data_IF_204112292598
#
_entry.id   IF_204112292598
#
_cell.length_a   1.000
_cell.length_b   1.000
_cell.length_c   1.000
_cell.angle_alpha   90.00
_cell.angle_beta   90.00
_cell.angle_gamma   90.00
#
_symmetry.space_group_name_H-M   'P 1'
#
loop_
_entity.id
_entity.type
_entity.pdbx_description
1 polymer ?
#
# COMPACT_ATOMS: atom_id res chain seq x y z
N UNK A 1 6.35 10.53 -31.55
CA UNK A 1 6.16 9.44 -30.31
C UNK A 1 5.14 10.42 -30.10
N UNK A 2 3.84 9.15 -30.17
CA UNK A 2 2.84 9.68 -28.98
C UNK A 2 2.51 8.42 -28.23
N UNK A 3 2.79 8.78 -26.54
CA UNK A 3 2.76 7.68 -25.54
C UNK A 3 1.20 7.70 -25.48
N UNK A 4 0.36 6.74 -25.53
CA UNK A 4 -0.71 7.03 -24.31
C UNK A 4 -0.74 7.06 -23.03
N UNK A 5 -1.26 7.68 -22.12
CA UNK A 5 -1.51 7.36 -20.77
C UNK A 5 -2.19 5.73 -20.37
N UNK A 6 -3.12 5.81 -21.05
CA UNK A 6 -3.44 4.68 -20.73
C UNK A 6 -4.05 3.71 -21.94
N UNK A 7 -4.25 2.38 -22.75
CA UNK A 7 -5.01 1.75 -23.46
C UNK A 7 -5.68 0.76 -22.77
N UNK A 8 -6.80 0.11 -23.86
CA UNK A 8 -7.51 -0.74 -23.59
C UNK A 8 -6.64 -2.29 -23.16
N UNK A 9 -6.47 -2.83 -22.29
CA UNK A 9 -5.61 -4.27 -21.38
C UNK A 9 -6.70 -5.15 -21.42
N UNK A 10 -7.99 -5.13 -21.71
CA UNK A 10 -8.83 -6.53 -21.45
C UNK A 10 -9.22 -6.68 -22.67
N UNK A 11 -9.50 -8.00 -23.24
CA UNK A 11 -10.24 -8.76 -24.10
C UNK A 11 -11.41 -9.63 -23.80
N UNK A 12 -11.81 -10.03 -24.84
CA UNK A 12 -13.07 -10.70 -24.81
C UNK A 12 -13.23 -11.69 -23.38
N UNK A 13 -12.30 -12.87 -23.23
CA UNK A 13 -12.09 -13.21 -21.60
C UNK A 13 -12.41 -12.74 -20.52
N UNK A 14 -12.03 -11.26 -20.55
CA UNK A 14 -11.92 -10.64 -19.11
C UNK A 14 -13.38 -9.96 -19.40
N UNK A 15 -14.12 -9.57 -20.63
CA UNK A 15 -15.46 -9.25 -21.03
C UNK A 15 -16.64 -10.67 -20.68
N UNK A 16 -16.20 -11.67 -20.95
CA UNK A 16 -16.97 -13.18 -20.51
C UNK A 16 -17.08 -13.35 -18.78
N UNK A 17 -16.25 -12.76 -18.11
CA UNK A 17 -15.85 -13.01 -16.85
C UNK A 17 -16.99 -11.88 -16.06
N UNK A 18 -16.99 -10.90 -16.50
CA UNK A 18 -17.79 -9.50 -15.81
C UNK A 18 -19.39 -10.38 -16.69
N UNK A 19 -19.80 -10.51 -18.00
CA UNK A 19 -20.95 -10.72 -18.23
C UNK A 19 -21.72 -12.09 -17.57
N UNK A 20 -20.79 -13.11 -16.97
CA UNK A 20 -21.25 -14.17 -16.25
C UNK A 20 -21.34 -13.77 -14.82
N UNK A 21 -20.60 -12.68 -14.44
CA UNK A 21 -21.03 -12.16 -13.03
C UNK A 21 -22.75 -11.76 -12.38
N UNK A 22 -22.24 -10.67 -14.15
CA UNK A 22 -23.69 -10.09 -13.99
C UNK A 22 -25.22 -11.21 -14.33
N UNK A 23 -25.20 -11.96 -14.84
CA UNK A 23 -26.17 -13.00 -15.80
C UNK A 23 -26.01 -14.14 -14.50
N UNK A 24 -25.10 -14.31 -13.19
CA UNK A 24 -25.55 -14.97 -12.02
C UNK A 24 -25.97 -14.08 -11.02
N UNK A 25 -26.50 -12.92 -11.09
CA UNK A 25 -26.83 -12.02 -10.33
C UNK A 25 -26.00 -11.96 -9.09
N UNK A 26 -25.06 -12.61 -9.05
CA UNK A 26 -24.05 -12.42 -7.52
C UNK A 26 -23.01 -10.99 -8.00
N UNK A 27 -23.26 -9.95 -7.99
CA UNK A 27 -22.28 -8.31 -8.59
C UNK A 27 -21.96 -8.07 -6.93
N UNK A 28 -21.79 -8.61 -5.79
CA UNK A 28 -21.01 -8.01 -4.64
C UNK A 28 -19.49 -9.37 -4.59
N UNK A 29 -19.32 -9.22 -3.14
CA UNK A 29 -18.36 -10.21 -2.94
C UNK A 29 -18.69 -11.57 -2.86
N UNK A 30 -18.35 -12.84 -3.43
CA UNK A 30 -18.84 -13.53 -4.03
C UNK A 30 -17.64 -14.89 -4.56
N UNK A 31 -17.84 -16.07 -4.74
CA UNK A 31 -17.11 -17.05 -4.94
C UNK A 31 -15.66 -16.06 -5.86
N UNK A 32 -15.87 -15.54 -7.28
CA UNK A 32 -14.81 -14.46 -7.72
C UNK A 32 -13.28 -14.06 -6.70
N UNK A 33 -14.43 -13.23 -6.04
CA UNK A 33 -13.96 -12.42 -5.08
C UNK A 33 -12.60 -13.67 -4.34
N UNK A 34 -13.16 -14.45 -3.61
CA UNK A 34 -12.90 -15.43 -2.61
C UNK A 34 -11.64 -16.13 -3.75
N UNK A 35 -11.92 -16.25 -4.85
CA UNK A 35 -10.82 -17.07 -5.84
C UNK A 35 -9.42 -16.12 -6.35
N UNK A 36 -9.86 -14.64 -6.24
CA UNK A 36 -9.29 -13.87 -7.11
C UNK A 36 -7.86 -13.56 -5.19
N UNK A 37 -8.53 -13.65 -4.27
CA UNK A 37 -7.73 -13.14 -2.81
C UNK A 37 -6.96 -13.80 -2.57
N UNK A 38 -7.51 -15.58 -2.48
CA UNK A 38 -6.52 -16.85 -2.60
C UNK A 38 -5.45 -17.03 -3.56
N UNK A 39 -6.00 -16.32 -5.14
CA UNK A 39 -4.43 -16.35 -6.01
C UNK A 39 -3.82 -15.34 -5.49
N UNK A 40 -4.35 -14.40 -5.92
CA UNK A 40 -3.33 -13.10 -5.53
C UNK A 40 -2.29 -13.27 -4.17
N UNK A 41 -2.56 -13.82 -2.96
CA UNK A 41 -1.82 -14.17 -1.91
C UNK A 41 -1.05 -15.21 -2.46
N UNK A 42 -1.38 -16.28 -2.96
CA UNK A 42 -0.17 -17.11 -3.70
C UNK A 42 0.44 -16.34 -4.19
N UNK A 43 0.38 -15.67 -5.22
CA UNK A 43 1.27 -14.82 -6.33
C UNK A 43 2.02 -13.68 -5.50
N UNK A 44 1.42 -13.08 -4.38
CA UNK A 44 2.24 -12.19 -3.86
C UNK A 44 3.14 -12.91 -2.38
N UNK A 45 2.94 -14.02 -2.16
CA UNK A 45 3.31 -14.80 -1.59
C UNK A 45 3.16 -13.86 -0.16
N UNK A 46 2.06 -13.50 0.14
CA UNK A 46 1.34 -13.00 1.49
C UNK A 46 0.34 -14.08 2.48
N UNK A 47 0.26 -14.00 3.39
CA UNK A 47 -0.67 -14.87 4.19
C UNK A 47 -2.36 -14.94 3.77
N UNK A 48 -2.54 -13.48 3.51
CA UNK A 48 -3.73 -13.18 3.10
C UNK A 48 -4.01 -12.11 2.01
N UNK A 49 -5.03 -12.02 1.21
CA UNK A 49 -5.31 -11.09 0.64
C UNK A 49 -6.90 -10.58 0.76
N UNK A 50 -6.72 -8.99 0.70
CA UNK A 50 -8.72 -8.65 0.51
C UNK A 50 -8.80 -8.07 -0.50
N UNK A 51 -9.60 -8.27 -1.42
CA UNK A 51 -10.25 -7.12 -2.35
C UNK A 51 -10.92 -6.18 -2.30
N UNK A 52 -10.85 -4.93 -2.75
CA UNK A 52 -11.56 -4.32 -2.68
C UNK A 52 -11.28 -3.29 -3.81
N UNK A 53 -12.46 -2.37 -3.74
CA UNK A 53 -13.16 -1.44 -5.07
C UNK A 53 -11.75 -0.61 -5.77
N UNK A 54 -10.95 0.25 -4.86
CA UNK A 54 -9.65 0.89 -5.08
C UNK A 54 -8.40 0.73 -4.03
N UNK A 55 -7.33 0.99 -4.37
CA UNK A 55 -6.34 1.47 -3.84
C UNK A 55 -7.16 2.40 -2.53
N UNK A 56 -7.50 3.63 -2.81
CA UNK A 56 -7.91 4.69 -2.03
C UNK A 56 -8.71 3.79 -0.51
N UNK A 57 -9.48 2.78 -1.29
CA UNK A 57 -10.16 2.22 0.18
C UNK A 57 -9.34 1.30 1.09
N UNK A 58 -8.39 0.60 0.30
CA UNK A 58 -7.01 -0.47 0.53
C UNK A 58 -6.03 0.57 1.78
N UNK A 59 -5.95 1.66 1.41
CA UNK A 59 -5.08 2.15 2.24
C UNK A 59 -5.98 2.76 3.32
N UNK A 60 -7.63 3.50 3.13
CA UNK A 60 -8.39 4.15 4.51
C UNK A 60 -8.51 2.99 5.50
N UNK A 61 -8.48 1.34 4.96
CA UNK A 61 -8.92 0.03 5.56
C UNK A 61 -7.72 -0.18 6.20
N UNK A 62 -6.62 -0.23 5.84
CA UNK A 62 -5.01 -0.21 6.52
C UNK A 62 -4.89 0.52 7.80
N UNK A 63 -5.48 1.89 7.46
CA UNK A 63 -5.20 2.63 8.90
C UNK A 63 -6.03 2.66 10.26
N UNK A 64 -7.63 2.71 9.64
CA UNK A 64 -8.77 1.92 10.23
C UNK A 64 -8.50 0.40 11.19
N UNK A 65 -7.94 -0.34 10.40
CA UNK A 65 -7.23 -1.70 10.96
C UNK A 65 -6.34 -1.72 12.26
N UNK A 66 -5.30 -0.75 12.07
CA UNK A 66 -4.55 -0.28 12.85
C UNK A 66 -5.03 0.52 14.25
N UNK A 67 -6.31 1.53 14.25
CA UNK A 67 -6.92 2.34 15.39
C UNK A 67 -7.65 1.54 15.80
N UNK A 68 -8.15 0.14 15.01
CA UNK A 68 -9.37 -0.77 15.92
C UNK A 68 -8.72 -1.18 17.25
N UNK A 69 -9.72 -0.94 18.45
CA UNK A 69 -9.37 -1.33 19.35
C UNK A 69 -8.98 -2.90 19.93
N UNK A 70 -9.53 -3.77 18.84
CA UNK A 70 -9.28 -5.21 18.82
C UNK A 70 -7.55 -5.50 18.19
N UNK A 71 -7.56 -4.31 17.69
CA UNK A 71 -6.13 -4.61 17.75
C UNK A 71 -4.65 -4.60 18.80
N UNK A 72 -3.67 -5.75 18.17
CA UNK A 72 -2.65 -5.46 19.81
C UNK A 72 -2.36 -4.93 20.38
N UNK A 73 -2.02 -3.61 20.01
CA UNK A 73 -1.18 -2.43 19.87
C UNK A 73 -1.68 -0.92 19.41
N UNK A 74 -3.68 -0.72 19.57
CA UNK A 74 -3.96 0.20 18.97
C UNK A 74 -3.54 1.42 18.60
N UNK A 75 -3.23 2.19 17.62
CA UNK A 75 -3.09 3.47 17.49
C UNK A 75 -3.51 4.41 18.29
N UNK A 76 -3.40 5.13 18.80
CA UNK A 76 -3.99 6.18 19.52
C UNK A 76 -4.20 7.85 19.02
N UNK A 77 -5.06 8.29 18.49
CA UNK A 77 -5.30 9.96 18.04
C UNK A 77 -3.95 10.85 18.27
N UNK A 78 -3.52 11.60 17.32
CA UNK A 78 -2.02 12.14 16.96
C UNK A 78 -0.32 11.31 16.97
N UNK A 79 -0.83 10.28 16.74
CA UNK A 79 -0.06 9.42 15.91
C UNK A 79 0.49 9.97 14.77
N UNK A 80 1.99 9.68 14.60
CA UNK A 80 2.96 10.45 13.32
C UNK A 80 2.94 9.03 12.28
N UNK A 81 2.63 9.66 11.37
CA UNK A 81 3.22 8.78 10.09
C UNK A 81 3.89 9.30 9.42
N UNK A 82 5.21 8.92 8.93
CA UNK A 82 6.34 9.98 8.02
C UNK A 82 5.97 9.00 6.00
N UNK A 83 5.81 9.63 5.61
CA UNK A 83 5.40 9.54 4.32
C UNK A 83 5.53 10.67 3.30
N UNK A 84 6.13 10.09 1.80
CA UNK A 84 6.83 11.07 0.88
C UNK A 84 5.99 12.31 0.60
N UNK A 85 6.60 13.47 0.52
CA UNK A 85 5.50 14.32 0.04
C UNK A 85 5.04 14.85 -1.19
N UNK A 86 5.72 13.86 -2.25
CA UNK A 86 5.66 13.40 -3.61
C UNK A 86 4.19 12.00 -3.25
N UNK A 87 3.50 12.06 -3.27
CA UNK A 87 2.49 11.05 -3.08
C UNK A 87 1.00 11.30 -3.87
N UNK A 88 0.05 10.20 -3.42
CA UNK A 88 -1.22 10.42 -4.03
C UNK A 88 -2.04 11.12 -3.24
N UNK A 89 -2.90 12.05 -2.95
CA UNK A 89 -3.98 12.69 -1.94
C UNK A 89 -4.39 11.04 -1.32
N UNK A 90 -4.98 10.19 -1.75
CA UNK A 90 -5.32 8.70 -0.84
C UNK A 90 -4.47 8.40 -0.29
N UNK A 91 -3.36 8.32 -0.03
CA UNK A 91 -2.45 8.08 0.66
C UNK A 91 -2.31 8.78 2.18
N UNK A 92 -2.32 10.32 1.97
CA UNK A 92 -1.96 10.84 3.37
C UNK A 92 -3.51 10.72 3.72
N UNK A 93 -4.39 11.15 3.10
CA UNK A 93 -5.59 11.90 3.87
C UNK A 93 -6.07 10.51 4.95
N UNK A 94 -6.08 8.85 4.46
CA UNK A 94 -6.46 7.77 5.19
C UNK A 94 -5.82 8.48 6.67
N UNK A 95 -4.48 8.47 6.72
CA UNK A 95 -3.54 9.51 7.79
C UNK A 95 -4.84 10.06 8.80
N UNK A 96 -5.04 11.01 8.10
CA UNK A 96 -5.77 12.49 8.94
C UNK A 96 -7.20 11.90 9.14
N UNK A 97 -7.71 11.10 8.23
CA UNK A 97 -9.09 10.22 8.84
C UNK A 97 -9.08 9.25 9.83
N UNK A 98 -7.96 8.85 9.95
CA UNK A 98 -7.79 7.77 10.90
C UNK A 98 -7.37 8.82 12.69
N UNK A 99 -7.18 9.56 12.45
CA UNK A 99 -6.95 10.64 13.54
C UNK A 99 -5.13 10.86 13.71
N UNK A 100 -4.86 10.24 12.66
CA UNK A 100 -3.09 10.39 12.87
C UNK A 100 -2.51 11.34 11.94
N UNK A 101 -1.44 11.73 12.09
CA UNK A 101 -0.55 12.85 11.88
C UNK A 101 0.30 12.79 10.80
N UNK A 102 -0.05 13.17 9.52
CA UNK A 102 1.06 12.93 8.50
C UNK A 102 2.18 13.68 8.43
N UNK A 103 3.36 13.46 8.66
CA UNK A 103 4.90 13.40 8.53
C UNK A 103 5.37 13.67 7.27
N UNK A 104 5.44 14.81 5.81
CA UNK A 104 5.99 15.09 5.12
C UNK A 104 7.91 14.62 4.90
N UNK A 105 7.93 14.11 4.01
CA UNK A 105 9.29 13.89 4.10
C UNK A 105 9.37 14.06 2.56
N UNK A 106 10.58 14.54 2.20
CA UNK A 106 11.53 14.82 0.77
C UNK A 106 11.79 12.96 0.19
N UNK A 107 11.28 13.38 -1.32
CA UNK A 107 11.80 12.24 -2.02
C UNK A 107 12.93 12.00 -2.76
N UNK A 108 13.88 11.16 -2.76
CA UNK A 108 15.23 11.14 -3.60
C UNK A 108 15.12 11.47 -5.42
N UNK A 109 15.27 12.33 -5.71
CA UNK A 109 15.48 13.00 -7.46
C UNK A 109 15.81 11.64 -8.40
N UNK A 110 17.14 10.97 -8.12
CA UNK A 110 17.14 9.71 -8.77
C UNK A 110 15.88 8.51 -9.35
N UNK A 111 15.22 8.56 -7.88
CA UNK A 111 14.51 7.49 -7.39
C UNK A 111 13.28 7.54 -7.30
N UNK A 112 12.49 8.50 -7.12
CA UNK A 112 11.41 9.42 -6.88
C UNK A 112 11.00 8.31 -5.43
N UNK A 113 11.65 7.71 -5.09
CA UNK A 113 10.82 6.95 -3.65
C UNK A 113 11.60 8.35 -2.62
N UNK A 114 10.87 7.40 -1.32
CA UNK A 114 10.86 8.50 -0.24
C UNK A 114 12.63 8.32 0.01
N UNK A 115 13.30 9.38 0.61
CA UNK A 115 14.39 9.97 1.12
C UNK A 115 14.83 9.06 2.51
N UNK A 116 15.78 8.33 2.33
CA UNK A 116 16.11 7.64 3.67
C UNK A 116 16.16 8.24 4.62
N UNK A 117 17.37 9.67 4.25
CA UNK A 117 17.67 10.46 5.25
C UNK A 117 16.96 11.04 6.11
N UNK A 118 15.98 12.02 5.33
CA UNK A 118 14.86 12.56 5.68
C UNK A 118 13.80 11.67 6.22
N UNK A 119 13.79 10.54 6.37
CA UNK A 119 12.73 10.04 7.17
C UNK A 119 13.44 9.54 8.28
N UNK A 120 14.94 9.23 8.46
CA UNK A 120 15.71 9.13 10.10
C UNK A 120 15.64 10.67 10.46
N UNK A 121 15.73 11.77 10.29
CA UNK A 121 15.63 12.93 10.60
C UNK A 121 14.63 12.84 11.16
N UNK A 122 13.40 12.69 10.36
CA UNK A 122 11.44 13.12 10.88
C UNK A 122 11.26 11.99 11.89
N UNK A 123 12.23 10.72 12.42
CA UNK A 123 11.56 9.89 13.42
C UNK A 123 11.35 11.01 14.69
N UNK A 124 10.26 10.63 15.69
CA UNK A 124 9.89 11.31 16.74
C UNK A 124 9.29 10.22 17.88
N UNK A 125 9.10 10.64 19.15
CA UNK A 125 8.48 9.79 20.30
C UNK A 125 7.01 9.25 19.78
N UNK A 126 6.38 10.07 18.67
CA UNK A 126 5.13 10.11 18.47
C UNK A 126 5.40 9.32 16.94
N UNK A 127 6.01 9.15 16.08
CA UNK A 127 6.32 8.08 15.34
C UNK A 127 5.76 6.58 15.23
N UNK A 128 4.75 6.29 14.55
CA UNK A 128 4.04 4.91 15.16
C UNK A 128 4.51 4.34 13.63
N UNK A 129 4.25 4.69 12.26
CA UNK A 129 5.11 3.92 10.92
C UNK A 129 5.43 5.32 10.25
N UNK A 130 6.07 4.44 9.20
CA UNK A 130 6.65 4.66 7.69
C UNK A 130 5.64 4.60 6.60
N UNK A 131 5.55 4.96 5.63
CA UNK A 131 4.53 4.67 4.71
C UNK A 131 5.19 5.33 3.13
N UNK A 132 6.42 4.69 2.62
CA UNK A 132 6.64 4.45 1.93
C UNK A 132 5.12 3.97 0.51
N UNK A 133 5.54 4.93 -0.97
CA UNK A 133 4.73 4.73 -2.21
C UNK A 133 5.71 4.28 -3.00
N UNK A 134 5.42 3.47 -3.80
CA UNK A 134 7.29 2.89 -4.31
C UNK A 134 6.40 3.60 -6.05
N UNK A 135 6.92 4.49 -6.83
CA UNK A 135 6.23 4.63 -7.68
C UNK A 135 6.98 4.18 -9.11
N UNK A 136 6.23 4.67 -9.83
CA UNK A 136 6.23 3.72 -11.29
C UNK A 136 7.20 2.87 -11.38
N UNK A 137 6.87 1.64 -10.64
CA UNK A 137 7.44 0.27 -10.36
C UNK A 137 8.80 -0.08 -9.94
N UNK A 138 9.52 1.55 -9.05
CA UNK A 138 10.54 1.56 -8.24
C UNK A 138 10.73 1.07 -7.17
N UNK A 139 11.21 0.68 -6.44
CA UNK A 139 11.35 0.09 -5.38
C UNK A 139 11.73 0.58 -3.95
N UNK A 140 11.49 1.45 -3.50
CA UNK A 140 12.51 2.05 -2.06
C UNK A 140 13.50 0.88 -1.49
N UNK A 141 14.67 1.76 -0.83
CA UNK A 141 15.52 0.58 -0.35
C UNK A 141 14.80 0.09 0.82
N UNK A 142 14.34 -1.37 0.88
CA UNK A 142 13.55 -2.03 1.55
C UNK A 142 14.37 -2.31 2.81
N UNK A 143 15.27 -2.49 2.78
CA UNK A 143 16.75 -3.08 3.74
C UNK A 143 16.52 -1.92 4.89
N UNK A 144 17.20 -0.85 4.39
CA UNK A 144 17.18 -0.03 5.48
C UNK A 144 15.85 0.87 5.65
N UNK A 145 14.76 1.08 5.05
CA UNK A 145 13.08 1.34 5.70
C UNK A 145 12.55 0.43 6.90
N UNK A 146 13.13 -1.49 6.17
CA UNK A 146 12.84 -2.25 7.44
C UNK A 146 14.09 -2.12 8.93
N UNK A 147 15.08 -1.51 8.54
CA UNK A 147 16.23 -1.82 9.97
C UNK A 147 15.52 -0.24 10.05
N UNK A 148 15.50 0.61 9.93
CA UNK A 148 15.00 1.83 10.66
C UNK A 148 13.51 1.59 11.42
N UNK A 149 12.72 0.76 10.81
CA UNK A 149 11.39 0.25 11.39
C UNK A 149 11.53 -0.65 12.28
N UNK A 150 12.34 -1.85 12.37
CA UNK A 150 12.23 -2.62 13.46
C UNK A 150 13.90 -1.33 14.15
N UNK A 151 14.27 -0.99 14.35
CA UNK A 151 15.07 -0.15 15.44
C UNK A 151 14.62 0.25 16.25
N UNK A 152 13.44 1.25 15.74
CA UNK A 152 12.76 2.38 16.14
C UNK A 152 10.97 1.94 16.83
N UNK A 153 11.10 0.63 16.61
CA UNK A 153 9.66 -0.26 17.02
C UNK A 153 8.47 0.18 16.51
N UNK A 154 8.59 0.87 15.26
CA UNK A 154 7.65 1.52 14.12
C UNK A 154 7.18 1.03 13.06
N UNK A 155 5.85 0.72 12.80
CA UNK A 155 5.04 0.13 11.50
C UNK A 155 5.91 0.30 10.16
N UNK A 156 5.80 -0.62 9.53
CA UNK A 156 6.32 -0.24 8.28
C UNK A 156 4.84 -0.83 7.46
N UNK A 157 4.08 0.05 6.99
CA UNK A 157 3.24 -0.23 5.86
C UNK A 157 3.68 0.20 4.33
N UNK A 158 3.46 -0.49 3.19
CA UNK A 158 3.39 -0.01 1.71
C UNK A 158 2.88 -0.15 0.83
N UNK A 159 2.09 1.32 -0.04
CA UNK A 159 1.82 1.56 -0.50
C UNK A 159 2.32 1.32 -1.96
N UNK A 160 1.92 0.19 -2.43
CA UNK A 160 3.07 -0.83 -3.76
C UNK A 160 2.07 -0.69 -5.50
N UNK A 161 0.80 0.58 -4.98
CA UNK A 161 -0.19 0.56 -6.45
C UNK A 161 0.29 0.19 -7.51
N UNK A 162 1.77 0.76 -7.94
CA UNK A 162 2.56 0.70 -9.29
C UNK A 162 3.73 0.01 -9.27
N UNK A 163 3.51 -1.26 -8.02
CA UNK A 163 4.62 -1.61 -8.42
C UNK A 163 4.52 -3.65 -8.67
N UNK A 164 3.15 -4.01 -8.98
CA UNK A 164 2.74 -5.04 -9.09
C UNK A 164 4.11 -5.94 -9.95
N UNK A 165 4.60 -6.72 -9.37
CA UNK A 165 5.61 -8.03 -9.73
C UNK A 165 6.99 -7.30 -9.84
N UNK A 166 7.20 -6.31 -9.70
CA UNK A 166 8.30 -5.70 -8.95
C UNK A 166 8.98 -6.06 -7.51
N UNK A 167 9.98 -6.63 -7.78
CA UNK A 167 11.03 -7.29 -6.82
C UNK A 167 12.51 -6.63 -6.25
N UNK A 168 12.75 -6.33 -5.04
CA UNK A 168 13.68 -5.99 -4.53
C UNK A 168 14.19 -7.12 -3.44
N UNK A 169 15.61 -6.96 -4.37
CA UNK A 169 16.22 -8.66 -3.92
C UNK A 169 16.10 -9.91 -4.13
N UNK A 170 14.87 -10.38 -5.11
CA UNK A 170 14.11 -11.07 -5.01
C UNK A 170 12.94 -11.28 -4.21
N UNK A 171 12.53 -10.72 -3.36
CA UNK A 171 11.13 -10.07 -2.84
C UNK A 171 10.61 -9.17 -3.46
N UNK A 172 8.91 -9.68 -3.31
CA UNK A 172 8.26 -8.84 -4.10
C UNK A 172 7.69 -7.60 -3.07
N UNK A 173 7.91 -6.50 -4.05
CA UNK A 173 7.47 -5.33 -3.44
C UNK A 173 5.92 -5.50 -2.52
N UNK A 174 5.72 -4.85 -1.11
CA UNK A 174 4.33 -5.17 -0.56
C UNK A 174 4.96 -6.23 0.21
N UNK A 175 5.53 -6.73 0.35
CA UNK A 175 6.03 -8.06 1.29
C UNK A 175 7.18 -7.22 2.25
N UNK A 176 7.41 -6.24 2.91
CA UNK A 176 8.40 -5.84 3.75
C UNK A 176 7.95 -5.32 5.08
N UNK A 177 6.86 -4.91 4.73
CA UNK A 177 6.08 -4.24 5.91
C UNK A 177 5.35 -5.31 6.54
N UNK A 178 4.18 -5.19 7.52
CA UNK A 178 3.16 -5.41 8.07
C UNK A 178 2.24 -6.12 6.89
#
# INVERSE_FOLDING_TARGET
>A
MHIPLSYISYAEEEIAEALDSLRSGSVTMGAKCLAFEKAFAQYSNSRHAIFLNSGSSANLLAWFALTNPTWKKPLQPGFEVIVPAVSWSTTIWPIVQSGGVPVLVDCSPDTLCIDIASVEAAISPKTAAVFPIQPLGNVCDMDRLTAICDQHQIILIEDSCQTLGSRYRGRMAGNFGL
#
